data_IF_175890445480
#
_entry.id   IF_175890445480
#
_cell.length_a   1.000
_cell.length_b   1.000
_cell.length_c   1.000
_cell.angle_alpha   90.00
_cell.angle_beta   90.00
_cell.angle_gamma   90.00
#
_symmetry.space_group_name_H-M   'P 1'
#
loop_
_entity.id
_entity.type
_entity.pdbx_description
1 polymer ?
#
# COMPACT_ATOMS: atom_id res chain seq x y z
N UNK A 1 -18.77 -10.25 -3.08
CA UNK A 1 -18.21 -9.22 -4.00
C UNK A 1 -17.93 -8.08 -3.26
N UNK A 2 -16.51 -7.32 -3.30
CA UNK A 2 -15.86 -6.54 -2.53
C UNK A 2 -17.42 -5.39 -3.02
N UNK A 3 -17.05 -4.31 -1.93
CA UNK A 3 -17.90 -3.04 -1.67
C UNK A 3 -17.57 -2.21 -2.94
N UNK A 4 -18.17 -1.75 -3.62
CA UNK A 4 -17.67 -0.64 -4.56
C UNK A 4 -17.48 -1.14 -6.05
N UNK A 5 -17.65 -2.40 -6.00
CA UNK A 5 -17.53 -2.84 -7.75
C UNK A 5 -18.34 -2.81 -8.56
N UNK A 6 -19.62 -2.46 -8.16
CA UNK A 6 -20.64 -1.14 -8.92
C UNK A 6 -19.90 -0.25 -9.86
N UNK A 7 -19.40 0.24 -9.46
CA UNK A 7 -19.17 1.78 -9.26
C UNK A 7 -17.65 1.87 -10.44
N UNK A 8 -16.99 0.79 -10.97
CA UNK A 8 -15.82 0.63 -11.94
C UNK A 8 -15.97 -0.01 -13.07
N UNK A 9 -15.72 1.62 -14.04
CA UNK A 9 -15.72 1.17 -15.27
C UNK A 9 -14.07 0.23 -15.79
N UNK A 10 -14.68 -0.83 -16.36
CA UNK A 10 -13.06 -1.04 -17.48
C UNK A 10 -12.44 0.01 -17.86
N UNK A 11 -10.84 -0.11 -17.05
CA UNK A 11 -10.06 1.32 -17.45
C UNK A 11 -8.87 0.72 -18.27
N UNK A 12 -8.70 1.47 -19.54
CA UNK A 12 -7.34 1.16 -19.81
C UNK A 12 -5.91 1.60 -19.50
N UNK A 13 -4.79 0.97 -20.25
CA UNK A 13 -3.74 1.95 -19.34
C UNK A 13 -3.47 2.88 -19.41
N UNK A 14 -3.98 3.53 -20.51
CA UNK A 14 -3.91 4.62 -20.58
C UNK A 14 -4.47 5.50 -19.38
N UNK A 15 -5.53 5.55 -19.36
CA UNK A 15 -6.94 5.93 -18.53
C UNK A 15 -6.29 6.14 -16.92
N UNK A 16 -5.74 4.54 -16.72
CA UNK A 16 -5.20 4.48 -15.24
C UNK A 16 -3.70 5.32 -15.31
N UNK A 17 -3.42 5.25 -16.10
CA UNK A 17 -1.84 6.52 -16.41
C UNK A 17 -2.44 7.82 -15.82
N UNK A 18 -3.17 8.70 -16.97
CA UNK A 18 -3.99 9.76 -16.63
C UNK A 18 -4.33 10.14 -14.88
N UNK A 19 -5.35 8.79 -14.32
CA UNK A 19 -5.61 9.11 -13.12
C UNK A 19 -4.51 8.92 -12.33
N UNK A 20 -3.25 8.51 -12.30
CA UNK A 20 -2.44 8.54 -11.47
C UNK A 20 -1.55 9.30 -11.55
N UNK A 21 -1.43 9.93 -12.87
CA UNK A 21 -0.84 11.31 -12.74
C UNK A 21 -1.21 12.19 -12.25
N UNK A 22 -2.47 12.52 -12.67
CA UNK A 22 -3.60 13.60 -12.02
C UNK A 22 -3.60 13.49 -10.27
N UNK A 23 -3.90 12.56 -9.66
CA UNK A 23 -3.52 11.39 -8.19
C UNK A 23 -2.31 12.62 -7.57
N UNK A 24 -1.17 12.23 -8.58
CA UNK A 24 0.29 13.11 -8.01
C UNK A 24 0.40 14.43 -8.24
N UNK A 25 -0.91 15.35 -8.73
CA UNK A 25 -0.55 16.43 -9.14
C UNK A 25 -1.24 17.33 -8.22
N UNK A 26 -2.35 16.53 -7.60
CA UNK A 26 -3.28 17.20 -6.48
C UNK A 26 -3.09 16.50 -4.78
N UNK A 27 -1.59 15.43 -5.00
CA UNK A 27 -1.95 15.03 -3.62
C UNK A 27 -0.72 15.27 -2.84
N UNK A 28 -0.96 16.10 -1.76
CA UNK A 28 0.05 16.91 -0.89
C UNK A 28 1.32 16.12 -0.40
N UNK A 29 0.83 14.52 -0.16
CA UNK A 29 1.94 13.38 0.29
C UNK A 29 2.71 13.45 -0.33
N UNK A 30 2.67 13.70 -1.90
CA UNK A 30 3.97 13.35 -2.87
C UNK A 30 4.89 15.04 -2.60
N UNK A 31 4.43 16.39 -2.34
CA UNK A 31 5.10 17.34 -2.47
C UNK A 31 5.78 17.38 -0.68
N UNK A 32 6.14 16.76 -0.03
CA UNK A 32 6.63 17.00 1.28
C UNK A 32 7.79 16.51 1.35
N UNK A 33 8.26 16.77 2.23
CA UNK A 33 9.90 17.32 2.18
C UNK A 33 10.45 16.47 3.32
N UNK A 34 10.01 16.69 4.17
CA UNK A 34 10.12 14.74 5.26
C UNK A 34 9.09 14.15 5.77
N UNK A 35 9.02 12.94 6.49
CA UNK A 35 7.99 12.01 6.82
C UNK A 35 7.37 12.57 8.41
N UNK A 36 6.19 12.49 7.77
CA UNK A 36 4.83 12.77 8.75
C UNK A 36 5.36 11.82 10.11
N UNK A 37 4.69 12.13 11.24
CA UNK A 37 5.15 11.26 12.34
C UNK A 37 4.34 10.38 12.24
N UNK A 38 3.24 9.62 11.49
CA UNK A 38 2.53 8.29 11.18
C UNK A 38 3.01 7.76 10.16
N UNK A 39 4.15 8.66 9.20
CA UNK A 39 4.77 7.66 7.68
C UNK A 39 5.48 6.72 8.73
N UNK A 40 6.22 6.57 9.32
CA UNK A 40 7.03 6.04 10.14
C UNK A 40 6.76 4.94 10.88
N UNK A 41 5.46 5.19 11.66
CA UNK A 41 4.63 4.02 12.41
C UNK A 41 4.08 3.25 11.06
N UNK A 42 3.44 4.01 10.29
CA UNK A 42 2.91 2.58 9.12
C UNK A 42 3.99 1.87 8.40
N UNK A 43 4.84 2.53 8.22
CA UNK A 43 6.08 1.70 7.67
C UNK A 43 7.02 0.81 8.83
N UNK A 44 7.04 1.20 9.55
CA UNK A 44 6.73 0.11 11.15
C UNK A 44 6.21 -1.43 11.07
N UNK A 45 4.90 -0.76 11.43
CA UNK A 45 3.63 -1.54 11.04
C UNK A 45 4.04 -2.84 9.68
N UNK A 46 4.15 -2.36 8.66
CA UNK A 46 4.37 -2.91 7.24
C UNK A 46 5.37 -3.58 7.51
N UNK A 47 6.84 -3.37 7.80
CA UNK A 47 8.26 -3.79 7.92
C UNK A 47 7.97 -5.19 8.92
N UNK A 48 6.91 -5.25 10.22
CA UNK A 48 6.62 -6.45 11.36
C UNK A 48 6.19 -7.72 10.44
N UNK A 49 5.24 -6.96 9.48
CA UNK A 49 4.30 -7.73 8.65
C UNK A 49 6.00 -9.29 7.38
N UNK A 50 6.59 -8.20 7.06
CA UNK A 50 7.45 -8.39 6.04
C UNK A 50 8.63 -9.45 7.35
N UNK A 51 9.11 -8.92 8.30
CA UNK A 51 9.87 -10.02 9.41
C UNK A 51 9.10 -11.46 9.60
N UNK A 52 7.68 -11.17 9.82
CA UNK A 52 7.13 -12.21 10.54
C UNK A 52 7.09 -13.36 9.05
N UNK A 53 6.42 -12.68 7.74
CA UNK A 53 6.13 -13.51 6.98
C UNK A 53 6.80 -13.93 5.86
N UNK A 54 8.04 -13.65 5.74
CA UNK A 54 8.90 -13.70 4.67
C UNK A 54 10.24 -13.96 5.08
N UNK A 55 10.79 -14.73 4.17
CA UNK A 55 12.39 -15.27 5.11
C UNK A 55 13.18 -15.27 3.50
N UNK A 56 12.86 -14.53 2.72
CA UNK A 56 13.99 -14.32 1.18
C UNK A 56 15.35 -14.02 1.52
N UNK A 57 15.95 -15.03 0.42
CA UNK A 57 17.23 -15.48 0.79
C UNK A 57 18.35 -14.25 -0.45
N UNK A 58 19.37 -14.13 0.34
CA UNK A 58 20.38 -13.23 -0.35
C UNK A 58 20.58 -13.85 -2.04
N UNK A 59 19.95 -12.82 -3.07
CA UNK A 59 20.32 -13.34 -4.69
C UNK A 59 18.49 -13.77 -5.20
N UNK A 60 17.65 -13.22 -3.84
CA UNK A 60 16.00 -13.47 -4.32
C UNK A 60 15.68 -12.26 -4.90
N UNK A 61 14.85 -11.64 -6.06
CA UNK A 61 14.22 -10.87 -6.08
C UNK A 61 12.96 -10.73 -5.04
N UNK A 62 12.51 -9.57 -5.25
CA UNK A 62 11.18 -8.88 -4.40
C UNK A 62 10.33 -8.12 -5.89
N UNK A 63 9.05 -8.26 -5.77
CA UNK A 63 8.22 -8.05 -6.77
C UNK A 63 7.33 -6.93 -6.03
N UNK A 64 7.47 -5.59 -6.20
CA UNK A 64 6.30 -4.84 -5.68
C UNK A 64 5.60 -4.43 -7.12
N UNK A 65 4.09 -4.27 -6.71
CA UNK A 65 2.92 -3.41 -7.70
C UNK A 65 2.84 -1.97 -6.96
N UNK A 66 3.03 -1.37 -7.58
CA UNK A 66 2.74 0.44 -7.71
C UNK A 66 4.50 0.75 -6.77
N UNK A 67 4.68 2.23 -6.94
CA UNK A 67 5.44 2.90 -6.43
C UNK A 67 5.09 4.05 -5.75
N UNK A 68 3.57 4.05 -5.50
CA UNK A 68 3.10 5.25 -4.79
C UNK A 68 4.18 5.53 -3.42
N UNK A 69 3.90 4.14 -2.60
CA UNK A 69 4.60 4.24 -1.10
C UNK A 69 6.04 4.60 -1.40
N UNK A 70 6.95 4.39 -1.99
CA UNK A 70 8.34 4.89 -2.48
C UNK A 70 8.50 5.84 -2.58
N UNK A 71 7.11 6.85 -3.39
CA UNK A 71 6.88 8.52 -3.96
C UNK A 71 6.45 9.01 -2.85
N UNK A 72 6.16 8.33 -1.60
CA UNK A 72 6.45 9.40 -0.49
C UNK A 72 7.02 8.77 0.67
N UNK A 73 6.37 8.91 1.95
CA UNK A 73 7.60 8.58 2.90
C UNK A 73 7.37 7.14 3.68
N UNK A 74 6.25 6.61 3.57
CA UNK A 74 5.90 5.40 3.72
C UNK A 74 7.04 4.16 3.32
N UNK A 75 7.16 4.28 2.26
CA UNK A 75 8.32 3.49 1.74
C UNK A 75 8.66 1.75 2.00
N UNK A 76 7.48 1.06 1.88
CA UNK A 76 7.31 -0.12 2.40
C UNK A 76 8.56 -0.88 1.92
N UNK A 77 8.88 -1.13 0.61
CA UNK A 77 9.67 -2.23 0.27
C UNK A 77 11.10 -1.67 0.15
N UNK A 78 11.52 -0.48 0.94
CA UNK A 78 12.71 -0.22 1.75
C UNK A 78 13.22 -1.02 2.55
N UNK A 79 12.62 -1.96 3.02
CA UNK A 79 12.64 -2.89 4.12
C UNK A 79 13.33 -4.11 3.37
N UNK A 80 13.39 -4.25 2.20
CA UNK A 80 14.11 -5.47 1.56
C UNK A 80 14.93 -5.00 0.60
N UNK A 81 14.99 -3.53 0.06
CA UNK A 81 16.43 -2.94 -0.37
C UNK A 81 17.43 -3.43 0.60
N UNK A 82 17.21 -2.75 1.89
CA UNK A 82 18.35 -2.24 3.20
C UNK A 82 18.38 -3.62 3.47
N UNK A 83 18.11 -4.41 2.98
CA UNK A 83 18.73 -5.98 3.44
C UNK A 83 19.19 -6.53 2.20
N UNK A 84 19.62 -5.65 1.07
CA UNK A 84 20.32 -6.41 0.47
C UNK A 84 19.58 -6.21 -0.86
N UNK A 85 18.49 -6.77 -1.15
CA UNK A 85 17.71 -7.56 -2.26
C UNK A 85 17.30 -6.75 -3.04
N UNK A 86 17.46 -7.05 -4.10
CA UNK A 86 16.99 -5.96 -5.22
C UNK A 86 15.23 -6.53 -5.42
N UNK A 87 14.76 -5.43 -5.74
CA UNK A 87 13.26 -5.05 -5.63
C UNK A 87 12.60 -4.41 -7.15
N UNK A 88 11.81 -5.72 -8.12
CA UNK A 88 11.59 -4.70 -9.00
C UNK A 88 10.32 -4.19 -8.97
N UNK A 89 9.68 -3.18 -9.16
CA UNK A 89 8.58 -1.88 -9.05
C UNK A 89 7.81 -1.83 -10.22
N UNK A 90 6.51 -2.22 -10.27
CA UNK A 90 5.86 -2.36 -11.62
C UNK A 90 4.55 -1.11 -11.36
N UNK A 91 4.92 0.33 -12.24
CA UNK A 91 3.68 1.19 -12.13
C UNK A 91 3.42 1.73 -13.67
N UNK A 92 2.11 2.35 -13.78
CA UNK A 92 1.81 2.84 -14.68
C UNK A 92 1.88 4.32 -15.31
N UNK A 93 2.50 4.82 -14.30
CA UNK A 93 3.12 6.24 -13.74
C UNK A 93 4.44 6.44 -14.02
N UNK A 94 4.89 7.15 -15.57
CA UNK A 94 5.75 7.56 -15.27
C UNK A 94 6.50 8.51 -13.77
N UNK A 95 5.77 9.10 -14.07
CA UNK A 95 6.02 10.71 -12.94
C UNK A 95 5.75 10.29 -11.49
N UNK A 96 5.40 8.91 -11.04
CA UNK A 96 5.55 8.18 -9.91
C UNK A 96 7.00 7.72 -9.72
N UNK A 97 7.18 6.70 -11.03
CA UNK A 97 8.79 6.27 -10.94
C UNK A 97 9.87 7.52 -10.63
N UNK A 98 9.86 8.55 -11.47
CA UNK A 98 10.51 9.18 -11.82
C UNK A 98 11.01 9.97 -10.38
N UNK A 99 9.68 10.66 -9.32
CA UNK A 99 10.08 11.18 -8.07
C UNK A 99 10.54 9.83 -7.06
N UNK A 100 10.07 8.47 -7.32
CA UNK A 100 10.65 7.29 -6.19
C UNK A 100 12.07 7.69 -6.37
N UNK A 101 12.16 7.39 -8.21
CA UNK A 101 13.72 7.10 -8.31
C UNK A 101 14.52 8.06 -7.78
N UNK A 102 14.12 9.65 -7.61
CA UNK A 102 14.82 10.84 -7.04
C UNK A 102 15.21 10.52 -5.71
N UNK A 103 13.97 10.05 -5.16
CA UNK A 103 13.92 9.67 -3.85
C UNK A 103 15.32 8.71 -3.40
N UNK A 104 15.08 7.59 -3.65
CA UNK A 104 15.70 6.23 -3.93
C UNK A 104 17.05 6.50 -3.96
N UNK A 105 17.56 7.38 -5.18
CA UNK A 105 19.06 7.68 -5.09
C UNK A 105 19.32 8.98 -3.92
N UNK A 106 18.79 9.47 -3.60
CA UNK A 106 19.13 10.80 -2.33
C UNK A 106 18.80 9.54 -0.94
N UNK A 107 18.64 8.31 -1.02
CA UNK A 107 18.33 7.51 0.23
C UNK A 107 19.64 6.31 -0.23
N UNK A 108 20.35 6.36 -1.03
CA UNK A 108 21.22 5.67 -1.61
C UNK A 108 20.89 4.03 -1.57
N UNK A 109 19.94 3.87 -2.29
CA UNK A 109 18.85 3.14 -2.41
C UNK A 109 18.77 2.51 -3.65
N UNK A 110 19.28 3.17 -4.69
CA UNK A 110 18.49 3.08 -6.11
C UNK A 110 19.18 1.94 -6.75
N UNK A 111 20.08 1.38 -6.50
CA UNK A 111 21.31 0.85 -6.96
C UNK A 111 20.46 -0.85 -6.75
N UNK A 112 19.34 -0.86 -6.11
CA UNK A 112 18.46 -1.93 -5.76
C UNK A 112 17.20 -1.73 -6.06
N UNK A 113 16.95 -1.01 -6.55
CA UNK A 113 15.53 -0.46 -7.11
C UNK A 113 15.41 -0.81 -8.46
N UNK A 114 14.06 -1.62 -9.12
CA UNK A 114 14.26 -2.00 -10.79
C UNK A 114 13.14 -1.76 -10.95
N UNK A 115 12.42 0.02 -11.57
CA UNK A 115 11.23 0.09 -12.03
C UNK A 115 10.82 -0.02 -13.20
N UNK A 116 9.95 -0.96 -14.09
CA UNK A 116 9.57 -1.25 -14.92
C UNK A 116 7.89 -0.52 -14.87
N UNK A 117 7.71 0.09 -16.50
CA UNK A 117 6.81 1.20 -16.70
C UNK A 117 5.82 0.23 -17.70
N UNK A 118 4.97 -0.64 -16.72
CA UNK A 118 3.62 -1.55 -17.26
C UNK A 118 2.60 -1.62 -16.20
N UNK A 119 1.76 -2.39 -16.59
CA UNK A 119 0.59 -2.45 -16.14
C UNK A 119 0.60 -3.39 -15.50
N UNK A 120 0.48 -3.59 -14.20
CA UNK A 120 0.20 -4.57 -13.16
C UNK A 120 -0.67 -5.77 -13.13
N UNK A 121 -1.81 -5.61 -14.27
CA UNK A 121 -2.75 -6.49 -14.68
C UNK A 121 -2.28 -7.74 -15.65
N UNK A 122 -1.07 -7.37 -16.22
CA UNK A 122 -0.05 -7.77 -17.18
C UNK A 122 1.25 -7.59 -17.06
N UNK A 123 2.13 -8.70 -16.04
CA UNK A 123 3.10 -8.74 -15.63
C UNK A 123 4.20 -8.70 -16.15
N UNK A 124 5.08 -7.92 -16.97
CA UNK A 124 6.04 -7.98 -17.65
C UNK A 124 7.44 -9.48 -17.57
N UNK A 125 6.91 -10.12 -16.48
CA UNK A 125 7.87 -11.27 -15.92
C UNK A 125 8.04 -12.89 -16.23
N UNK A 126 8.72 -13.36 -16.03
CA UNK A 126 8.68 -15.18 -16.43
C UNK A 126 8.07 -15.53 -14.78
N UNK A 127 7.38 -16.92 -15.06
CA UNK A 127 6.39 -17.15 -13.94
C UNK A 127 7.79 -17.96 -13.10
N UNK A 128 7.42 -17.19 -11.95
CA UNK A 128 8.36 -18.08 -10.75
C UNK A 128 9.50 -17.19 -10.56
N UNK A 129 9.96 -16.39 -10.69
CA UNK A 129 10.70 -14.88 -10.61
C UNK A 129 11.24 -14.24 -9.76
N UNK A 130 10.06 -14.43 -8.64
CA UNK A 130 10.31 -13.94 -7.49
C UNK A 130 10.16 -14.29 -6.25
N UNK A 131 10.68 -14.49 -5.19
CA UNK A 131 11.18 -15.05 -3.73
C UNK A 131 9.53 -14.39 -3.23
N UNK A 132 9.31 -13.22 -3.10
CA UNK A 132 7.97 -12.49 -2.41
C UNK A 132 7.78 -11.60 -3.80
N UNK A 133 6.39 -11.35 -3.43
CA UNK A 133 5.72 -10.53 -4.19
C UNK A 133 4.81 -9.48 -3.55
N UNK A 134 4.35 -8.04 -3.75
CA UNK A 134 3.07 -7.66 -2.35
C UNK A 134 2.76 -6.48 -3.52
N UNK A 135 1.71 -5.99 -2.92
CA UNK A 135 0.95 -5.12 -3.31
C UNK A 135 0.23 -4.21 -1.70
N UNK A 136 0.51 -2.96 -1.91
CA UNK A 136 -0.20 -2.02 -0.34
C UNK A 136 -1.34 -1.06 -1.32
N UNK A 137 -2.25 -1.26 -1.11
CA UNK A 137 -3.72 -0.05 -1.95
C UNK A 137 -3.01 0.13 -3.38
N UNK A 138 -3.14 -1.42 -4.14
CA UNK A 138 -2.94 -1.37 -5.06
C UNK A 138 -3.99 -1.94 -6.06
N UNK A 139 -4.55 -2.81 -5.72
CA UNK A 139 -5.33 -3.90 -6.46
C UNK A 139 -6.62 -3.45 -6.04
N UNK A 140 -6.97 -2.76 -5.25
CA UNK A 140 -8.57 -2.23 -5.09
C UNK A 140 -8.74 -1.24 -6.49
N UNK A 141 -7.92 -1.01 -6.72
CA UNK A 141 -8.00 0.84 -7.89
C UNK A 141 -8.51 0.24 -9.43
N UNK A 142 -8.64 -1.30 -9.58
CA UNK A 142 -8.92 -1.86 -10.62
C UNK A 142 -9.92 -3.28 -10.87
N UNK A 143 -11.25 -3.11 -11.05
CA UNK A 143 -11.82 -3.86 -11.92
C UNK A 143 -11.31 -5.40 -11.89
N UNK A 144 -10.41 -5.92 -12.77
CA UNK A 144 -9.53 -6.81 -12.94
C UNK A 144 -8.67 -7.33 -11.64
N UNK A 145 -9.31 -6.82 -9.93
CA UNK A 145 -8.16 -7.42 -8.95
C UNK A 145 -7.74 -8.40 -9.11
N UNK A 146 -8.96 -9.43 -9.28
CA UNK A 146 -8.27 -10.98 -9.24
C UNK A 146 -7.09 -11.48 -9.73
N UNK A 147 -7.45 -11.07 -11.68
CA UNK A 147 -5.88 -11.10 -12.40
C UNK A 147 -4.88 -10.18 -11.86
N UNK A 148 -5.06 -9.39 -11.04
CA UNK A 148 -3.81 -9.34 -10.57
C UNK A 148 -3.28 -9.96 -9.27
N UNK A 149 -3.91 -10.41 -8.14
CA UNK A 149 -3.34 -11.77 -7.63
C UNK A 149 -2.66 -12.57 -8.19
N UNK A 150 -3.59 -13.37 -9.49
CA UNK A 150 -3.31 -14.14 -10.42
C UNK A 150 -1.51 -13.79 -11.13
N UNK A 151 -1.46 -12.89 -11.34
CA UNK A 151 -0.41 -12.47 -12.02
C UNK A 151 0.94 -12.15 -10.62
N UNK A 152 0.78 -11.49 -9.46
CA UNK A 152 1.67 -11.65 -8.33
C UNK A 152 1.87 -13.28 -7.74
N UNK A 153 0.91 -14.59 -7.85
CA UNK A 153 0.94 -15.60 -8.12
C UNK A 153 2.33 -16.38 -9.25
N UNK A 154 1.89 -15.94 -10.30
CA UNK A 154 2.53 -16.19 -11.37
C UNK A 154 3.64 -16.29 -11.17
N UNK A 155 4.37 -15.00 -10.92
CA UNK A 155 5.48 -14.15 -10.92
C UNK A 155 6.01 -14.90 -9.56
N UNK A 156 5.25 -14.85 -8.62
CA UNK A 156 6.15 -16.06 -7.90
C UNK A 156 6.88 -17.06 -7.72
N UNK A 157 7.69 -17.34 -7.00
CA UNK A 157 8.32 -19.03 -6.72
C UNK A 157 7.10 -20.25 -6.23
N UNK A 158 7.61 -21.09 -6.41
CA UNK A 158 6.73 -22.34 -5.57
C UNK A 158 7.59 -22.57 -3.99
N UNK A 159 6.76 -22.35 -3.21
CA UNK A 159 7.13 -21.70 -1.62
C UNK A 159 7.20 -20.22 -1.37
N UNK A 160 6.98 -19.51 -1.90
CA UNK A 160 7.58 -18.01 -2.57
C UNK A 160 6.05 -17.41 -1.08
N UNK A 161 6.01 -16.23 -1.07
CA UNK A 161 5.05 -15.49 -0.63
C UNK A 161 4.43 -14.36 -1.30
N UNK A 162 3.61 -14.35 -1.33
CA UNK A 162 2.58 -12.89 -1.64
C UNK A 162 1.62 -12.75 -0.36
N UNK A 163 2.13 -10.87 -0.27
CA UNK A 163 1.28 -9.92 0.53
C UNK A 163 0.72 -9.09 -0.07
N UNK A 164 -0.59 -8.95 0.34
CA UNK A 164 -1.72 -8.01 -0.47
C UNK A 164 -2.67 -7.36 0.78
N UNK A 165 -1.81 -5.73 0.70
CA UNK A 165 -3.12 -5.04 1.68
C UNK A 165 -3.76 -4.19 0.69
N UNK A 166 -5.08 -3.76 1.28
CA UNK A 166 -6.14 -3.88 0.66
C UNK A 166 -7.42 -3.10 1.97
N UNK A 167 -8.32 -2.18 1.37
CA UNK A 167 -9.01 -1.50 2.40
C UNK A 167 -9.66 -2.34 2.78
N UNK A 168 -10.42 -1.74 4.34
CA UNK A 168 -11.22 -2.85 4.63
C UNK A 168 -12.46 -1.63 5.21
N UNK A 169 -13.80 -2.83 4.55
CA UNK A 169 -15.30 -2.71 4.22
C UNK A 169 -15.86 -2.25 6.18
N UNK A 170 -15.17 -3.63 7.21
CA UNK A 170 -15.88 -3.12 8.19
C UNK A 170 -14.63 -2.23 9.28
N UNK A 171 -13.88 -1.50 8.59
CA UNK A 171 -13.34 -0.20 9.52
C UNK A 171 -13.61 0.53 10.68
N UNK A 172 -12.86 0.30 11.59
CA UNK A 172 -13.88 1.20 12.41
C UNK A 172 -14.52 2.69 12.53
N UNK A 173 -13.37 3.34 11.47
CA UNK A 173 -13.34 4.43 11.42
C UNK A 173 -14.58 4.73 10.19
N UNK A 174 -15.11 3.97 9.44
CA UNK A 174 -15.76 3.99 8.87
C UNK A 174 -15.01 4.49 7.03
N UNK A 175 -14.32 4.06 6.98
CA UNK A 175 -13.13 4.41 5.62
C UNK A 175 -14.30 4.18 4.44
N UNK A 176 -14.81 3.16 3.70
CA UNK A 176 -15.87 3.05 3.06
C UNK A 176 -17.00 3.84 3.15
N UNK A 177 -17.88 4.38 4.14
CA UNK A 177 -18.74 5.52 4.28
C UNK A 177 -18.81 6.58 3.96
N UNK A 178 -17.29 6.93 4.65
CA UNK A 178 -16.72 8.12 4.34
C UNK A 178 -16.52 8.34 3.08
N UNK A 179 -15.92 7.30 2.34
CA UNK A 179 -15.62 7.93 0.61
C UNK A 179 -16.72 8.06 0.05
N UNK A 180 -18.26 6.70 0.45
CA UNK A 180 -19.19 6.98 -0.22
C UNK A 180 -19.56 8.24 -0.37
N UNK A 181 -19.67 8.93 0.88
CA UNK A 181 -20.41 10.64 0.92
C UNK A 181 -19.31 11.51 0.59
N UNK A 182 -18.54 11.43 0.76
CA UNK A 182 -17.48 12.55 -0.06
C UNK A 182 -17.86 12.41 -1.37
N UNK A 183 -17.82 11.04 -2.58
CA UNK A 183 -18.15 10.99 -3.82
C UNK A 183 -19.46 12.11 -4.24
N UNK A 184 -20.39 11.59 -3.34
CA UNK A 184 -21.42 12.78 -3.70
C UNK A 184 -21.36 13.92 -3.67
N UNK A 185 -20.76 14.42 -3.11
CA UNK A 185 -20.37 16.35 -2.72
C UNK A 185 -19.43 16.51 -3.96
N UNK A 186 -19.87 17.14 -4.54
CA UNK A 186 -19.12 17.64 -6.43
C UNK A 186 -17.26 18.09 -6.14
N UNK A 187 -17.15 19.14 -5.03
CA UNK A 187 -15.94 19.33 -5.15
C UNK A 187 -15.08 18.35 -4.41
N UNK A 188 -15.41 17.39 -3.56
CA UNK A 188 -14.91 16.77 -2.98
C UNK A 188 -14.83 15.18 -3.74
N UNK A 189 -15.79 15.05 -4.86
CA UNK A 189 -15.44 13.56 -5.71
C UNK A 189 -14.29 13.59 -6.42
N UNK A 190 -13.32 14.93 -6.77
CA UNK A 190 -12.00 14.65 -7.19
C UNK A 190 -10.90 14.32 -6.47
N UNK A 191 -11.14 14.37 -4.83
CA UNK A 191 -10.39 13.87 -3.89
C UNK A 191 -10.19 12.10 -3.30
N UNK A 192 -11.49 11.72 -4.11
CA UNK A 192 -11.44 10.21 -3.89
C UNK A 192 -11.18 9.34 -5.34
N UNK A 193 -10.23 8.68 -5.45
CA UNK A 193 -10.48 7.92 -6.61
C UNK A 193 -11.51 6.61 -5.70
N UNK A 194 -12.06 5.86 -7.00
CA UNK A 194 -12.79 4.68 -6.86
C UNK A 194 -12.02 3.51 -6.15
N UNK A 195 -12.28 2.91 -4.93
CA UNK A 195 -11.63 1.95 -4.48
C UNK A 195 -12.35 0.54 -3.94
N UNK A 196 -12.11 -0.53 -4.17
CA UNK A 196 -12.58 -1.51 -3.62
C UNK A 196 -12.80 -2.12 -2.12
N UNK A 197 -13.68 -2.38 -1.29
CA UNK A 197 -13.00 -2.51 0.12
C UNK A 197 -13.94 -3.89 0.48
N UNK A 198 -12.62 -4.73 1.21
CA UNK A 198 -12.95 -5.99 1.06
C UNK A 198 -13.72 -6.56 2.86
N UNK A 199 -14.02 -7.60 2.67
CA UNK A 199 -14.00 -8.26 4.40
C UNK A 199 -12.39 -9.18 4.41
N UNK A 200 -12.52 -9.69 5.89
CA UNK A 200 -11.73 -10.15 6.13
C UNK A 200 -12.09 -11.66 5.20
N UNK A 201 -13.00 -12.09 4.88
CA UNK A 201 -13.28 -13.60 4.45
C UNK A 201 -13.69 -13.23 3.18
N UNK A 202 -13.58 -12.39 2.27
CA UNK A 202 -13.79 -11.92 1.20
C UNK A 202 -12.29 -12.02 0.30
N UNK A 203 -11.10 -11.58 0.78
CA UNK A 203 -9.81 -11.68 0.23
C UNK A 203 -9.46 -12.95 0.76
N UNK A 204 -9.60 -13.15 1.94
CA UNK A 204 -8.73 -14.90 2.45
C UNK A 204 -9.83 -15.82 1.40
N UNK A 205 -10.85 -15.79 0.75
CA UNK A 205 -11.22 -16.91 0.14
C UNK A 205 -10.62 -16.19 -1.72
N UNK A 206 -10.87 -14.81 -1.70
CA UNK A 206 -9.93 -14.86 -3.01
C UNK A 206 -8.38 -15.27 -3.08
N UNK A 207 -7.95 -15.20 -2.26
CA UNK A 207 -6.78 -16.04 -2.30
C UNK A 207 -6.35 -17.29 -2.08
N UNK A 208 -7.45 -18.03 -1.79
CA UNK A 208 -7.55 -19.44 -1.52
C UNK A 208 -8.09 -20.11 -3.34
N UNK A 209 -9.08 -19.10 -3.57
CA UNK A 209 -9.21 -19.16 -4.93
C UNK A 209 -8.57 -19.15 -5.81
N UNK A 210 -7.33 -18.59 -5.77
CA UNK A 210 -6.39 -17.92 -6.51
C UNK A 210 -5.06 -19.00 -6.44
N UNK A 211 -5.53 -19.90 -5.43
CA UNK A 211 -4.41 -21.33 -5.29
C UNK A 211 -3.10 -20.82 -4.19
N UNK A 212 -3.59 -19.93 -4.04
CA UNK A 212 -2.24 -19.81 -2.04
C UNK A 212 -2.51 -20.80 -1.59
N UNK A 213 -1.72 -21.53 -0.67
CA UNK A 213 -2.14 -21.70 0.55
C UNK A 213 -1.01 -21.01 1.77
N UNK A 214 -1.19 -21.60 3.16
CA UNK A 214 -1.10 -21.02 4.31
C UNK A 214 -1.55 -19.43 4.26
N UNK A 215 -2.81 -19.19 4.01
CA UNK A 215 -3.52 -18.17 4.04
C UNK A 215 -3.65 -18.01 5.55
N UNK A 216 -3.10 -16.57 6.26
CA UNK A 216 -3.38 -15.38 6.65
C UNK A 216 -4.06 -13.90 6.71
N UNK A 217 -4.84 -13.56 7.46
CA UNK A 217 -5.62 -11.77 7.30
C UNK A 217 -4.97 -11.49 8.91
N UNK A 218 -4.72 -10.31 8.64
CA UNK A 218 -4.28 -9.54 10.02
C UNK A 218 -4.75 -7.64 9.27
N UNK A 219 -5.27 -7.01 10.10
CA UNK A 219 -5.22 -5.57 9.79
C UNK A 219 -4.25 -4.77 10.54
N UNK A 220 -4.34 -3.75 10.07
CA UNK A 220 -2.79 -2.99 10.42
C UNK A 220 -3.61 -1.43 9.76
N UNK A 221 -3.28 -0.62 10.70
CA UNK A 221 -3.46 0.52 10.07
C UNK A 221 -4.98 1.13 11.17
N UNK A 222 -4.82 0.53 12.65
CA UNK A 222 -5.93 0.90 13.59
C UNK A 222 -6.28 2.42 13.43
N UNK A 223 -4.84 3.73 13.40
CA UNK A 223 -4.73 4.53 14.00
C UNK A 223 -6.29 5.45 12.70
N UNK A 224 -6.56 6.20 13.47
CA UNK A 224 -7.83 6.89 12.96
C UNK A 224 -6.95 8.32 11.57
N UNK A 225 -8.40 7.74 10.44
CA UNK A 225 -7.20 8.20 9.46
C UNK A 225 -7.70 9.51 9.17
N UNK A 226 -8.47 10.21 10.25
CA UNK A 226 -8.45 11.94 10.14
C UNK A 226 -7.13 12.64 11.05
N UNK A 227 -7.02 11.53 11.87
CA UNK A 227 -5.81 12.21 12.60
C UNK A 227 -4.62 12.20 11.63
N UNK A 228 -4.47 10.87 11.01
CA UNK A 228 -3.24 10.79 9.83
C UNK A 228 -3.29 12.36 8.99
N UNK A 229 -4.39 12.73 8.30
CA UNK A 229 -4.75 13.71 7.25
C UNK A 229 -4.19 14.86 8.34
N UNK A 230 -4.88 15.13 9.32
CA UNK A 230 -4.37 16.45 10.20
C UNK A 230 -2.66 16.05 10.12
N UNK A 231 -2.25 15.14 10.48
CA UNK A 231 -0.53 14.80 10.65
C UNK A 231 0.00 15.00 9.22
N UNK A 232 -0.47 14.58 8.40
CA UNK A 232 0.12 14.79 6.96
C UNK A 232 -0.06 16.45 6.38
N UNK A 233 -0.87 16.83 7.02
CA UNK A 233 -1.39 17.91 6.17
C UNK A 233 -0.85 19.22 7.26
N UNK A 234 -0.69 18.87 8.64
CA UNK A 234 0.12 19.78 9.24
C UNK A 234 2.02 19.94 8.71
N UNK A 235 2.03 19.00 8.02
CA UNK A 235 3.74 18.23 8.14
C UNK A 235 4.35 19.36 7.04
N UNK A 236 3.39 19.87 5.96
CA UNK A 236 3.67 20.74 4.74
C UNK A 236 3.99 22.12 5.19
N UNK A 237 3.57 22.47 6.69
CA UNK A 237 4.08 23.95 7.27
C UNK A 237 5.56 23.39 7.80
N UNK A 238 6.52 24.68 7.10
CA UNK A 238 7.79 24.43 7.70
C UNK A 238 8.13 24.55 9.09
N UNK A 239 7.40 25.45 9.70
CA UNK A 239 7.50 26.00 11.00
C UNK A 239 7.71 24.76 12.00
N UNK A 240 9.09 25.14 12.84
CA UNK A 240 9.35 24.00 13.79
C UNK A 240 8.98 23.44 14.76
N UNK A 241 8.09 24.72 14.99
CA UNK A 241 7.28 25.41 16.55
C UNK A 241 6.04 24.23 16.05
N UNK A 242 5.56 24.77 15.10
CA UNK A 242 3.91 24.07 14.96
C UNK A 242 4.10 22.09 14.58
N UNK A 243 5.45 21.89 14.39
CA UNK A 243 6.15 20.34 14.18
C UNK A 243 6.15 19.83 15.58
N UNK A 244 6.64 20.41 16.30
CA UNK A 244 7.10 20.18 17.91
C UNK A 244 4.99 20.38 18.60
N UNK A 245 4.59 21.21 18.20
CA UNK A 245 3.17 21.20 19.13
C UNK A 245 2.58 19.91 18.27
N UNK A 246 2.51 19.15 17.11
CA UNK A 246 1.68 18.01 16.56
C UNK A 246 2.39 16.97 17.18
N UNK A 247 3.70 16.74 17.06
CA UNK A 247 4.57 15.48 18.05
C UNK A 247 4.25 15.35 19.27
N UNK A 248 4.07 16.46 20.05
CA UNK A 248 3.85 16.43 21.53
C UNK A 248 2.41 15.92 21.66
N UNK A 249 1.56 16.45 20.75
CA UNK A 249 -0.25 15.79 20.31
C UNK A 249 -0.18 14.44 20.37
N UNK A 250 0.52 14.38 19.28
CA UNK A 250 0.05 13.21 18.54
C UNK A 250 0.58 12.40 18.98
N UNK A 251 1.93 12.33 19.40
CA UNK A 251 2.98 11.02 19.53
C UNK A 251 2.60 10.06 20.37
N UNK A 252 1.75 10.03 21.89
CA UNK A 252 1.09 9.24 22.79
C UNK A 252 0.11 8.66 21.86
N UNK A 253 -0.64 9.31 21.56
CA UNK A 253 -1.66 8.56 20.74
C UNK A 253 -1.32 7.81 19.82
N UNK A 254 -0.37 7.83 19.02
CA UNK A 254 0.22 7.19 17.79
C UNK A 254 1.08 5.76 18.80
N UNK A 255 1.45 6.20 19.77
CA UNK A 255 2.23 4.79 20.86
C UNK A 255 1.19 3.85 20.68
N UNK A 256 0.37 4.88 21.90
CA UNK A 256 -1.12 3.73 22.16
C UNK A 256 -1.85 2.91 21.03
N UNK A 257 -1.87 3.13 19.39
CA UNK A 257 -2.93 2.32 18.74
C UNK A 257 -1.36 1.57 17.86
N UNK A 258 -0.08 2.07 17.95
CA UNK A 258 0.70 1.22 17.57
C UNK A 258 1.01 -0.11 18.62
N UNK A 259 0.78 0.53 20.21
CA UNK A 259 1.21 -0.75 21.11
C UNK A 259 -0.19 -1.67 20.69
N UNK A 260 -1.65 -1.44 20.44
CA UNK A 260 -3.02 -2.17 19.88
C UNK A 260 -2.38 -2.99 18.82
N UNK A 261 -1.82 -2.65 17.86
CA UNK A 261 -1.48 -3.09 16.70
C UNK A 261 -0.88 -4.24 16.59
N UNK A 262 0.37 -4.29 17.59
CA UNK A 262 1.67 -4.79 17.60
C UNK A 262 1.16 -6.14 18.31
N UNK A 263 -0.35 -5.85 19.08
CA UNK A 263 -0.64 -7.19 20.05
C UNK A 263 -1.31 -8.34 19.14
N UNK A 264 -1.47 -8.21 17.27
CA UNK A 264 -2.68 -8.88 16.66
C UNK A 264 -3.21 -9.50 16.82
N UNK A 265 -4.47 -8.62 17.77
CA UNK A 265 -5.84 -9.14 18.61
C UNK A 265 -6.66 -9.52 17.02
N UNK A 266 -8.09 -9.61 17.90
CA UNK A 266 -8.84 -9.71 16.58
C UNK A 266 -9.38 -7.69 16.67
N UNK A 267 -9.12 -6.99 17.32
CA UNK A 267 -9.25 -5.61 16.89
C UNK A 267 -8.49 -5.11 15.85
N UNK A 268 -7.50 -5.77 15.11
CA UNK A 268 -6.99 -5.61 14.41
C UNK A 268 -7.28 -5.77 13.22
N UNK A 269 -8.15 -6.55 12.94
CA UNK A 269 -9.47 -7.10 11.92
C UNK A 269 -10.45 -5.78 11.76
N UNK A 270 -10.34 -4.45 12.68
CA UNK A 270 -11.29 -3.33 12.48
C UNK A 270 -9.96 -2.39 12.10
N UNK A 271 -9.65 -2.34 11.71
CA UNK A 271 -8.03 -1.60 10.95
C UNK A 271 -8.56 -1.14 9.55
N UNK A 272 -8.16 0.02 9.46
CA UNK A 272 -8.23 0.82 8.43
C UNK A 272 -8.12 -0.31 6.52
N UNK A 273 -6.91 -0.97 6.71
CA UNK A 273 -6.48 -1.77 6.06
C UNK A 273 -6.55 -3.49 6.22
N UNK A 274 -6.93 -4.28 5.87
CA UNK A 274 -6.52 -5.71 5.75
C UNK A 274 -4.84 -5.93 4.60
N UNK A 275 -4.29 -6.75 5.66
CA UNK A 275 -3.18 -7.32 5.12
C UNK A 275 -2.83 -8.58 4.84
N UNK A 276 -2.77 -9.47 4.09
CA UNK A 276 -3.23 -10.77 3.62
C UNK A 276 -1.97 -11.58 3.33
N UNK A 277 -1.41 -12.37 3.75
CA UNK A 277 -0.33 -13.39 3.19
C UNK A 277 -0.95 -14.58 2.56
N UNK A 278 -0.33 -15.21 1.32
CA UNK A 278 -0.57 -16.50 0.77
C UNK A 278 0.91 -16.87 0.49
N UNK A 279 1.01 -18.41 0.37
CA UNK A 279 2.23 -18.89 -0.28
C UNK A 279 1.52 -19.33 -1.16
N UNK A 280 2.72 -19.46 -1.98
CA UNK A 280 2.29 -20.63 -3.74
C UNK A 280 2.73 -21.79 -3.38
#
# INVERSE_FOLDING_TARGET
MPYGERDFTRSTGAEMRRQWDNVFEHSFHLRQTAPALTDRTYRSLAERFFLKWTKPRLGEWVLKLDIYNESTWTKYAYYFMQRGLDVAYVDVSRTLIEVARRRMMNDGLYGKAHPVLADFRYLPFRPGSFGVACSFGSIEHVREWRTCLNEQRDATKTGGCVIVGVPNVQNFWMRYWSCVFLSKIGALRKLTSPELHFTPGEIRNAMLEAGFSDVEVNGYHLFPKQLRWLDLWIQQFPDRSIAKARDLLLSPIVAVFERIERQETVLNLLAEMLIVKGVK
#
